data_IF_704583955466
#
_entry.id   IF_704583955466
#
_cell.length_a   1.000
_cell.length_b   1.000
_cell.length_c   1.000
_cell.angle_alpha   90.00
_cell.angle_beta   90.00
_cell.angle_gamma   90.00
#
_symmetry.space_group_name_H-M   'P 1'
#
loop_
_entity.id
_entity.type
_entity.pdbx_description
1 polymer ?
#
# COMPACT_ATOMS: atom_id res chain seq x y z
N UNK A 1 -3.04 0.46 -29.17
CA UNK A 1 -3.73 1.72 -27.23
C UNK A 1 -4.89 0.39 -26.72
N UNK A 2 -4.08 -0.40 -25.25
CA UNK A 2 -4.98 -1.10 -24.58
C UNK A 2 -6.43 0.15 -24.12
N UNK A 3 -7.63 0.14 -24.14
CA UNK A 3 -8.37 0.42 -24.09
C UNK A 3 -8.52 0.70 -21.96
N UNK A 4 -8.23 1.75 -21.62
CA UNK A 4 -8.19 2.06 -20.40
C UNK A 4 -9.60 1.91 -19.95
N UNK A 5 -10.93 1.58 -20.10
CA UNK A 5 -12.07 1.53 -19.32
C UNK A 5 -12.96 0.28 -19.26
N UNK A 6 -12.12 -0.68 -19.48
CA UNK A 6 -12.08 -2.32 -18.80
C UNK A 6 -11.88 -1.98 -17.16
N UNK A 7 -10.65 -1.64 -16.50
CA UNK A 7 -9.99 -1.37 -15.30
C UNK A 7 -11.32 -1.43 -14.42
N UNK A 8 -12.10 -1.55 -14.56
CA UNK A 8 -13.28 -1.81 -13.11
C UNK A 8 -14.13 -3.00 -13.11
N UNK A 9 -13.74 -3.37 -11.52
CA UNK A 9 -15.00 -4.42 -10.84
C UNK A 9 -16.57 -3.98 -11.11
N UNK A 10 -17.82 -4.82 -11.67
CA UNK A 10 -18.47 -4.80 -11.08
C UNK A 10 -19.14 -5.09 -9.76
N UNK A 11 -19.50 -4.88 -9.48
CA UNK A 11 -20.07 -5.42 -7.13
C UNK A 11 -20.63 -6.54 -7.08
N UNK A 12 -20.71 -6.95 -8.38
CA UNK A 12 -21.74 -8.81 -8.13
C UNK A 12 -20.51 -9.83 -7.50
N UNK A 13 -19.45 -9.32 -7.45
CA UNK A 13 -18.17 -10.66 -6.81
C UNK A 13 -17.32 -10.32 -5.83
N UNK A 14 -17.81 -8.90 -5.17
CA UNK A 14 -16.66 -8.83 -4.33
C UNK A 14 -17.68 -9.52 -2.58
N UNK A 15 -16.83 -10.11 -1.98
CA UNK A 15 -16.95 -10.71 -0.57
C UNK A 15 -16.46 -9.59 0.45
N UNK A 16 -17.81 -8.87 1.27
CA UNK A 16 -17.42 -8.08 1.96
C UNK A 16 -15.91 -6.73 1.89
N UNK A 17 -16.30 -6.50 0.78
CA UNK A 17 -15.41 -5.40 0.49
C UNK A 17 -16.43 -4.00 1.02
N UNK A 18 -15.72 -3.28 1.37
CA UNK A 18 -16.62 -1.91 1.77
C UNK A 18 -17.11 -0.91 0.58
N UNK A 19 -18.27 -0.58 0.24
CA UNK A 19 -19.11 0.25 0.11
C UNK A 19 -17.86 1.22 -0.16
N UNK A 20 -17.17 1.27 -1.69
CA UNK A 20 -16.33 2.55 -2.36
C UNK A 20 -14.91 1.86 -3.12
N UNK A 21 -14.91 1.01 -2.47
CA UNK A 21 -13.42 0.30 -3.32
C UNK A 21 -13.34 0.13 -4.63
N UNK A 22 -12.54 0.32 -5.27
CA UNK A 22 -11.94 -0.30 -6.83
C UNK A 22 -10.75 -0.82 -6.70
N UNK A 23 -11.11 -2.85 -6.41
CA UNK A 23 -9.69 -3.28 -6.69
C UNK A 23 -8.64 -3.06 -7.89
N UNK A 24 -8.03 -2.84 -7.89
CA UNK A 24 -7.15 -2.71 -9.54
C UNK A 24 -6.59 -4.50 -9.69
N UNK A 25 -7.75 -4.75 -10.80
CA UNK A 25 -7.23 -6.21 -11.72
C UNK A 25 -5.46 -6.39 -11.72
N UNK A 26 -4.96 -5.06 -12.01
CA UNK A 26 -3.93 -5.19 -12.47
C UNK A 26 -2.75 -5.14 -11.32
N UNK A 27 -3.00 -5.04 -9.94
CA UNK A 27 -2.15 -5.41 -8.85
C UNK A 27 -2.95 -6.99 -8.37
N UNK A 28 -3.99 -7.35 -8.81
CA UNK A 28 -3.95 -8.48 -8.68
C UNK A 28 -3.83 -9.82 -9.23
N UNK A 29 -3.44 -9.02 -10.80
CA UNK A 29 -2.44 -9.82 -11.69
C UNK A 29 -0.92 -10.14 -11.75
N UNK A 30 -0.57 -8.96 -10.98
CA UNK A 30 0.87 -9.10 -10.69
C UNK A 30 1.16 -10.04 -9.63
N UNK A 31 0.32 -9.79 -8.13
CA UNK A 31 0.66 -10.51 -7.37
C UNK A 31 0.26 -12.13 -7.60
N UNK A 32 -0.51 -12.08 -8.02
CA UNK A 32 -0.85 -13.78 -8.72
C UNK A 32 0.26 -14.42 -9.67
N UNK A 33 1.15 -13.79 -10.07
CA UNK A 33 2.18 -14.61 -10.97
C UNK A 33 3.31 -13.83 -10.54
N UNK A 34 3.58 -13.24 -9.24
CA UNK A 34 4.83 -12.90 -8.24
C UNK A 34 4.95 -14.50 -7.73
N UNK A 35 3.44 -14.45 -7.07
CA UNK A 35 3.23 -16.04 -6.29
C UNK A 35 3.78 -17.12 -6.87
N UNK A 36 3.37 -17.49 -7.83
CA UNK A 36 3.32 -18.47 -8.85
C UNK A 36 5.19 -18.47 -9.33
N UNK A 37 5.33 -17.48 -9.40
CA UNK A 37 6.73 -16.96 -10.19
C UNK A 37 8.07 -16.94 -9.25
N UNK A 38 7.69 -16.25 -7.96
CA UNK A 38 8.62 -16.34 -6.91
C UNK A 38 8.23 -17.39 -5.74
N UNK A 39 7.13 -17.17 -5.48
CA UNK A 39 7.17 -18.40 -4.42
C UNK A 39 7.27 -19.53 -4.73
N UNK A 40 7.20 -20.00 -5.98
CA UNK A 40 7.09 -21.02 -6.22
C UNK A 40 5.96 -21.99 -5.67
N UNK A 41 5.02 -21.30 -6.09
CA UNK A 41 3.22 -21.32 -5.25
C UNK A 41 2.46 -22.07 -6.97
N UNK A 42 1.92 -23.45 -6.77
CA UNK A 42 0.92 -23.88 -7.86
C UNK A 42 0.12 -22.59 -7.97
N UNK A 43 -0.62 -22.65 -9.78
CA UNK A 43 -1.74 -21.66 -9.71
C UNK A 43 -3.14 -21.49 -8.82
N UNK A 44 -3.35 -23.35 -8.40
CA UNK A 44 -4.67 -22.95 -7.53
C UNK A 44 -4.60 -22.36 -6.28
N UNK A 45 -3.11 -22.77 -5.27
CA UNK A 45 -2.84 -22.58 -4.44
C UNK A 45 -2.19 -20.14 -4.60
N UNK A 46 -1.74 -20.02 -5.38
CA UNK A 46 -1.98 -18.61 -6.04
C UNK A 46 -3.35 -18.13 -6.15
N UNK A 47 -4.27 -18.47 -7.03
CA UNK A 47 -5.68 -18.08 -6.56
C UNK A 47 -6.52 -18.35 -5.53
N UNK A 48 -5.66 -19.21 -4.73
CA UNK A 48 -6.72 -19.49 -3.29
C UNK A 48 -6.07 -18.25 -2.25
N UNK A 49 -4.85 -17.79 -2.06
CA UNK A 49 -3.83 -17.21 -1.73
C UNK A 49 -4.54 -15.30 -2.04
N UNK A 50 -4.78 -15.00 -3.29
CA UNK A 50 -5.45 -14.06 -4.15
C UNK A 50 -6.23 -13.67 -3.50
N UNK A 51 -7.41 -14.78 -3.54
CA UNK A 51 -8.85 -14.90 -3.04
C UNK A 51 -8.84 -14.01 -1.78
N UNK A 52 -8.22 -14.72 -1.03
CA UNK A 52 -8.52 -13.67 0.68
C UNK A 52 -7.84 -13.22 0.70
N UNK A 53 -6.70 -12.57 0.12
CA UNK A 53 -5.89 -11.55 0.04
C UNK A 53 -6.87 -10.25 -0.33
N UNK A 54 -7.93 -10.21 -1.80
CA UNK A 54 -8.78 -9.48 -2.64
C UNK A 54 -10.15 -9.52 -2.02
N UNK A 55 -10.43 -10.29 -0.90
CA UNK A 55 -11.60 -11.07 -1.03
C UNK A 55 -12.31 -10.86 -1.88
N UNK A 56 -11.86 -11.82 -3.11
CA UNK A 56 -12.99 -12.00 -4.31
C UNK A 56 -12.73 -13.60 -4.67
N UNK A 57 -13.92 -14.30 -5.33
CA UNK A 57 -13.88 -15.83 -5.60
C UNK A 57 -13.23 -16.28 -6.09
N UNK A 58 -12.73 -17.26 -5.94
CA UNK A 58 -11.69 -18.15 -6.75
C UNK A 58 -12.33 -18.34 -8.27
N UNK A 59 -13.50 -19.03 -8.31
CA UNK A 59 -13.53 -19.27 -9.74
C UNK A 59 -13.60 -18.08 -10.35
N UNK A 60 -14.26 -16.87 -10.25
CA UNK A 60 -14.04 -15.83 -11.03
C UNK A 60 -12.73 -15.35 -11.63
N UNK A 61 -11.65 -16.04 -10.39
CA UNK A 61 -9.86 -15.36 -10.33
C UNK A 61 -9.47 -16.86 -11.34
N UNK A 62 -10.03 -17.59 -11.66
CA UNK A 62 -9.84 -18.29 -12.77
C UNK A 62 -10.28 -18.34 -13.84
N UNK A 63 -11.71 -17.95 -13.97
CA UNK A 63 -11.97 -17.80 -14.88
C UNK A 63 -11.33 -16.12 -15.78
N UNK A 64 -11.04 -15.15 -15.22
CA UNK A 64 -10.12 -14.24 -15.49
C UNK A 64 -8.81 -14.92 -15.77
N UNK A 65 -8.30 -15.19 -15.28
CA UNK A 65 -6.61 -15.31 -15.47
C UNK A 65 -6.59 -16.52 -16.79
N UNK A 66 -8.00 -17.15 -17.12
CA UNK A 66 -8.06 -17.85 -18.21
C UNK A 66 -8.10 -17.29 -19.58
N UNK A 67 -9.27 -16.48 -19.10
CA UNK A 67 -10.02 -15.69 -20.18
C UNK A 67 -8.96 -14.55 -21.26
N UNK A 68 -7.83 -13.83 -20.17
CA UNK A 68 -6.88 -13.06 -19.90
C UNK A 68 -6.02 -13.40 -20.57
N UNK A 69 -5.66 -15.49 -20.42
CA UNK A 69 -4.23 -15.61 -21.03
C UNK A 69 -2.97 -15.03 -20.50
N UNK A 70 -3.37 -15.34 -19.16
CA UNK A 70 -2.57 -14.87 -17.92
C UNK A 70 -1.80 -16.63 -17.25
N UNK A 71 -3.28 -17.53 -17.02
CA UNK A 71 -2.84 -18.70 -17.76
C UNK A 71 -3.13 -19.56 -18.96
N UNK A 72 -2.72 -20.97 -18.97
CA UNK A 72 -2.97 -21.51 -20.19
C UNK A 72 -3.32 -23.11 -19.33
N UNK A 73 -4.48 -23.63 -20.19
CA UNK A 73 -5.29 -25.04 -20.12
C UNK A 73 -4.44 -26.04 -21.02
N UNK A 74 -3.81 -26.88 -20.34
CA UNK A 74 -2.71 -27.99 -21.20
C UNK A 74 -3.62 -28.55 -22.00
N UNK A 75 -5.38 -28.60 -21.72
CA UNK A 75 -5.91 -29.25 -22.65
C UNK A 75 -6.10 -28.79 -24.07
N UNK A 76 -5.76 -27.60 -24.05
CA UNK A 76 -5.29 -26.91 -25.72
C UNK A 76 -3.91 -27.04 -25.76
N UNK A 77 -4.04 -27.99 -27.13
CA UNK A 77 -2.66 -28.51 -28.35
C UNK A 77 -2.39 -27.43 -28.38
N UNK A 78 -2.75 -25.95 -28.83
CA UNK A 78 -1.94 -24.94 -29.57
C UNK A 78 -1.10 -24.67 -28.32
N UNK A 79 -1.73 -24.25 -27.43
CA UNK A 79 -1.34 -23.30 -26.41
C UNK A 79 -0.15 -24.03 -25.78
N UNK A 80 0.02 -25.75 -25.22
CA UNK A 80 0.84 -26.09 -25.35
C UNK A 80 2.07 -26.35 -25.91
N UNK A 81 1.40 -26.45 -27.20
CA UNK A 81 3.38 -26.59 -27.79
C UNK A 81 3.71 -24.85 -27.82
N UNK A 82 3.15 -23.96 -27.67
CA UNK A 82 3.61 -22.66 -27.24
C UNK A 82 4.57 -22.75 -26.21
N UNK A 83 3.91 -23.19 -25.30
CA UNK A 83 4.55 -23.10 -23.99
C UNK A 83 6.18 -24.12 -23.92
N UNK A 84 5.73 -25.22 -24.58
CA UNK A 84 7.30 -26.01 -25.13
C UNK A 84 8.48 -25.44 -25.66
N UNK A 85 8.11 -24.44 -26.59
CA UNK A 85 8.66 -23.20 -27.64
C UNK A 85 9.93 -22.75 -26.32
N UNK A 86 9.72 -22.97 -24.81
CA UNK A 86 10.58 -22.05 -23.93
C UNK A 86 11.70 -22.81 -23.56
N UNK A 87 11.30 -24.54 -23.80
CA UNK A 87 12.49 -25.49 -23.70
C UNK A 87 13.32 -25.59 -24.67
N UNK A 88 14.98 -25.28 -24.24
CA UNK A 88 15.36 -26.29 -25.89
C UNK A 88 15.00 -27.79 -25.72
N UNK A 89 15.75 -28.29 -26.81
CA UNK A 89 15.23 -29.82 -26.85
C UNK A 89 16.37 -30.81 -26.20
N UNK A 90 17.20 -29.75 -25.74
CA UNK A 90 17.91 -30.96 -24.50
C UNK A 90 17.45 -31.62 -23.20
N UNK A 91 16.75 -30.34 -22.96
CA UNK A 91 15.27 -30.17 -21.27
C UNK A 91 14.37 -30.92 -21.56
N UNK A 92 14.01 -30.61 -23.14
CA UNK A 92 12.27 -31.86 -23.43
C UNK A 92 13.17 -33.10 -23.62
N UNK A 93 14.25 -33.20 -24.07
CA UNK A 93 14.74 -35.29 -23.81
C UNK A 93 14.75 -35.48 -23.16
N UNK A 94 15.70 -34.72 -21.53
CA UNK A 94 15.64 -35.14 -20.55
C UNK A 94 14.46 -35.73 -20.05
N UNK A 95 13.33 -34.64 -19.95
CA UNK A 95 11.78 -34.96 -19.46
C UNK A 95 11.27 -36.53 -19.87
N UNK A 96 11.57 -36.37 -21.24
CA UNK A 96 11.30 -37.98 -21.85
C UNK A 96 11.90 -38.52 -21.19
N UNK A 97 13.38 -38.54 -20.93
CA UNK A 97 14.33 -39.96 -20.29
C UNK A 97 13.95 -40.33 -19.13
N UNK A 98 13.61 -39.08 -18.38
CA UNK A 98 12.97 -38.92 -16.72
C UNK A 98 11.81 -39.93 -16.79
N UNK A 99 10.71 -40.12 -17.75
CA UNK A 99 9.69 -40.97 -17.82
C UNK A 99 9.69 -41.94 -18.51
N UNK A 100 10.84 -42.62 -19.03
CA UNK A 100 11.34 -44.02 -19.67
C UNK A 100 10.76 -43.74 -21.24
N UNK A 101 10.37 -42.69 -21.93
CA UNK A 101 10.12 -42.33 -23.12
C UNK A 101 11.37 -42.50 -23.94
N UNK A 102 10.87 -42.41 -24.90
CA UNK A 102 11.85 -42.69 -26.31
C UNK A 102 12.51 -40.73 -26.61
N UNK A 103 13.68 -40.89 -26.67
CA UNK A 103 13.99 -38.62 -26.94
C UNK A 103 14.65 -39.07 -28.15
N UNK A 104 14.38 -39.88 -29.04
CA UNK A 104 14.95 -39.49 -30.30
C UNK A 104 14.15 -38.72 -31.35
N UNK A 105 14.67 -37.96 -32.33
CA UNK A 105 13.62 -37.48 -33.51
C UNK A 105 13.61 -36.03 -33.47
N UNK A 106 13.05 -35.38 -34.42
CA UNK A 106 12.33 -33.85 -34.97
C UNK A 106 12.20 -33.81 -33.48
N UNK A 107 11.98 -31.94 -32.96
CA UNK A 107 11.51 -31.60 -32.08
C UNK A 107 9.84 -31.91 -31.87
N UNK A 108 9.39 -31.55 -33.09
CA UNK A 108 7.64 -31.27 -33.15
C UNK A 108 7.16 -32.95 -32.57
N UNK A 109 8.21 -33.99 -32.85
CA UNK A 109 7.64 -35.62 -32.32
C UNK A 109 8.34 -35.74 -30.83
N UNK A 110 8.99 -34.83 -30.49
CA UNK A 110 9.88 -34.63 -28.98
C UNK A 110 8.28 -34.03 -28.32
N UNK A 111 7.87 -33.08 -28.81
CA UNK A 111 7.10 -32.27 -27.91
C UNK A 111 5.77 -32.89 -28.37
N UNK A 112 5.26 -33.13 -29.15
CA UNK A 112 4.00 -34.21 -29.05
C UNK A 112 3.59 -35.58 -28.12
N UNK A 113 5.05 -36.58 -28.24
CA UNK A 113 5.32 -36.95 -27.41
C UNK A 113 5.14 -36.79 -25.55
N UNK A 114 5.49 -35.44 -25.61
CA UNK A 114 5.32 -35.04 -23.72
C UNK A 114 3.91 -34.44 -23.71
N UNK A 115 3.43 -33.96 -25.08
CA UNK A 115 1.98 -33.96 -25.02
C UNK A 115 0.95 -35.18 -24.38
N UNK A 116 0.80 -35.95 -25.21
CA UNK A 116 0.42 -37.52 -25.37
C UNK A 116 0.56 -37.84 -24.10
N UNK A 117 1.82 -38.29 -23.26
CA UNK A 117 2.15 -38.53 -22.03
C UNK A 117 1.59 -37.57 -21.11
N UNK A 118 1.27 -36.61 -21.12
CA UNK A 118 0.74 -36.06 -19.98
C UNK A 118 2.02 -34.96 -18.86
N UNK A 119 3.90 -35.55 -19.25
CA UNK A 119 4.75 -35.32 -19.04
C UNK A 119 4.79 -34.13 -17.95
N UNK A 120 4.17 -33.06 -18.01
CA UNK A 120 4.06 -31.69 -17.47
C UNK A 120 3.11 -32.07 -16.04
N UNK A 121 3.37 -31.97 -14.74
CA UNK A 121 2.64 -32.11 -13.89
C UNK A 121 0.93 -31.31 -13.65
N UNK A 122 1.02 -30.38 -14.26
CA UNK A 122 -0.03 -29.29 -13.80
C UNK A 122 -0.76 -28.90 -15.52
N UNK A 123 -2.34 -29.11 -14.70
CA UNK A 123 -3.19 -28.48 -15.57
C UNK A 123 -2.79 -27.59 -16.29
N UNK A 124 -2.18 -26.26 -15.39
CA UNK A 124 -2.55 -24.67 -15.87
C UNK A 124 -1.04 -24.17 -15.91
N UNK A 125 -0.74 -22.93 -16.64
CA UNK A 125 0.51 -22.86 -16.80
C UNK A 125 0.70 -21.61 -16.84
N UNK A 126 1.30 -20.53 -16.27
CA UNK A 126 1.85 -19.40 -17.05
C UNK A 126 2.00 -19.31 -17.88
N UNK A 127 2.02 -18.29 -18.46
CA UNK A 127 1.68 -17.52 -19.87
C UNK A 127 2.54 -17.07 -20.45
N UNK A 128 3.22 -16.91 -21.68
CA UNK A 128 4.48 -16.15 -21.97
C UNK A 128 3.90 -15.02 -21.84
N UNK A 129 2.63 -14.08 -22.26
CA UNK A 129 2.00 -12.83 -21.59
C UNK A 129 2.07 -12.80 -20.42
N UNK A 130 1.93 -13.43 -19.14
CA UNK A 130 2.15 -13.20 -17.78
C UNK A 130 3.62 -13.00 -17.69
N UNK A 131 4.46 -13.74 -18.76
CA UNK A 131 6.03 -13.41 -18.26
C UNK A 131 6.54 -11.95 -18.25
N UNK A 132 5.60 -11.54 -19.55
CA UNK A 132 5.73 -10.41 -20.25
C UNK A 132 5.43 -9.07 -19.23
N UNK A 133 4.07 -9.06 -18.69
CA UNK A 133 3.33 -8.57 -18.17
C UNK A 133 3.94 -7.90 -16.38
N UNK A 134 4.70 -9.10 -15.99
CA UNK A 134 5.27 -9.03 -14.81
C UNK A 134 6.74 -8.83 -14.93
N UNK A 135 7.44 -8.59 -15.91
CA UNK A 135 8.72 -7.93 -16.68
C UNK A 135 8.35 -6.37 -16.57
N UNK A 136 7.24 -6.01 -17.57
CA UNK A 136 6.60 -4.68 -17.80
C UNK A 136 6.40 -4.05 -16.42
N UNK A 137 5.54 -4.37 -15.47
CA UNK A 137 5.25 -4.32 -14.16
C UNK A 137 5.33 -4.71 -12.86
N UNK A 138 6.35 -4.98 -12.76
CA UNK A 138 7.36 -5.52 -11.23
C UNK A 138 7.88 -4.26 -10.91
N UNK A 139 8.63 -3.33 -11.60
CA UNK A 139 8.77 -1.90 -11.35
C UNK A 139 8.16 -1.39 -10.86
N UNK A 140 7.20 -0.98 -11.20
CA UNK A 140 6.14 0.36 -10.63
C UNK A 140 5.54 -0.37 -9.05
N UNK A 141 5.02 -2.43 -9.67
CA UNK A 141 4.24 -2.68 -8.59
C UNK A 141 5.09 -2.77 -7.28
N UNK A 142 6.52 -3.00 -7.56
CA UNK A 142 7.12 -3.27 -6.46
C UNK A 142 7.33 -1.68 -5.46
N UNK A 143 7.73 -0.80 -6.25
CA UNK A 143 7.63 0.72 -5.78
C UNK A 143 6.56 0.64 -4.93
N UNK A 144 5.21 0.65 -5.57
CA UNK A 144 3.76 0.53 -4.83
C UNK A 144 3.77 -0.13 -3.35
N UNK A 145 3.94 -1.35 -3.29
CA UNK A 145 3.91 -2.54 -2.67
C UNK A 145 5.13 -2.24 -1.48
N UNK A 146 6.67 -1.56 -1.76
CA UNK A 146 7.25 -1.28 -1.18
C UNK A 146 7.21 0.26 -0.27
N UNK A 147 6.59 1.13 -0.83
CA UNK A 147 6.39 2.43 -0.58
C UNK A 147 4.84 3.06 0.34
N UNK A 148 3.94 2.56 -0.50
CA UNK A 148 2.68 2.61 0.12
C UNK A 148 1.76 1.92 0.74
N UNK A 149 2.19 0.60 0.31
CA UNK A 149 1.44 -1.27 1.37
C UNK A 149 0.05 -0.83 1.24
N UNK A 150 -0.37 0.17 0.99
CA UNK A 150 -2.04 0.47 1.12
C UNK A 150 -2.67 0.67 -0.43
N UNK A 151 -3.54 -0.79 -0.58
CA UNK A 151 -4.12 -1.10 -2.01
C UNK A 151 -4.66 0.10 -2.29
N UNK A 152 -5.14 0.84 -1.52
CA UNK A 152 -6.25 1.69 -2.21
C UNK A 152 -5.60 2.56 -2.95
N UNK A 153 -4.58 2.73 -2.68
CA UNK A 153 -3.59 4.21 -3.79
C UNK A 153 -3.42 3.93 -5.29
N UNK A 154 -3.83 2.40 -5.46
CA UNK A 154 -2.99 1.51 -6.44
C UNK A 154 -3.34 2.61 -8.11
N UNK A 155 -4.75 2.48 -7.96
CA UNK A 155 -5.07 3.45 -9.75
C UNK A 155 -4.08 4.81 -9.82
N UNK A 156 -4.83 5.61 -8.88
CA UNK A 156 -4.10 6.59 -8.73
C UNK A 156 -2.67 6.60 -8.33
N UNK A 157 -1.58 5.87 -8.35
CA UNK A 157 -0.42 5.71 -7.88
C UNK A 157 -0.23 5.72 -9.29
N UNK A 158 -1.04 4.44 -10.14
CA UNK A 158 -0.18 4.21 -11.64
C UNK A 158 -0.23 5.03 -12.36
N UNK A 159 -1.72 5.60 -12.33
CA UNK A 159 -1.94 6.84 -13.12
C UNK A 159 -0.27 7.94 -13.22
N UNK A 160 -0.23 8.22 -11.87
CA UNK A 160 0.90 8.98 -11.26
C UNK A 160 2.46 8.54 -11.80
N UNK A 161 2.76 7.66 -11.58
CA UNK A 161 3.76 7.24 -12.29
C UNK A 161 3.84 7.00 -13.34
N UNK A 162 2.84 6.61 -14.06
CA UNK A 162 3.03 6.70 -15.62
C UNK A 162 3.44 8.15 -16.46
N UNK A 163 2.83 9.50 -15.53
CA UNK A 163 3.01 10.50 -15.88
C UNK A 163 4.56 10.98 -15.81
N UNK A 164 5.12 10.11 -14.56
CA UNK A 164 6.52 10.28 -13.61
C UNK A 164 7.23 9.81 -13.87
N UNK A 165 7.37 8.57 -14.50
CA UNK A 165 8.18 7.37 -14.78
C UNK A 165 9.79 7.90 -15.01
N UNK A 166 9.96 8.96 -15.88
CA UNK A 166 11.35 9.81 -16.31
C UNK A 166 11.80 10.42 -15.09
N UNK A 167 11.24 10.54 -13.41
CA UNK A 167 11.74 11.03 -12.63
C UNK A 167 12.80 9.87 -12.10
N UNK A 168 13.84 10.48 -10.89
CA UNK A 168 14.49 9.72 -10.08
C UNK A 168 13.10 8.55 -9.33
N UNK A 169 13.49 7.19 -9.56
CA UNK A 169 12.28 6.37 -8.82
C UNK A 169 11.98 6.96 -7.19
N UNK A 170 13.38 7.12 -6.42
CA UNK A 170 13.15 7.05 -5.19
C UNK A 170 12.18 8.37 -4.65
N UNK A 171 11.94 9.27 -5.80
CA UNK A 171 11.21 10.60 -5.89
C UNK A 171 9.89 10.56 -6.11
N UNK A 172 9.51 9.12 -6.98
CA UNK A 172 8.23 9.39 -7.25
C UNK A 172 7.09 8.84 -6.19
N UNK A 173 7.27 7.82 -5.14
CA UNK A 173 6.35 7.62 -3.96
C UNK A 173 6.26 9.06 -2.83
N UNK A 174 7.32 9.59 -2.98
CA UNK A 174 7.23 10.87 -2.02
C UNK A 174 6.64 12.00 -2.64
N UNK A 175 6.81 11.98 -4.11
CA UNK A 175 6.13 13.07 -4.62
C UNK A 175 4.49 12.66 -4.60
N UNK A 176 3.83 11.40 -5.07
CA UNK A 176 2.76 10.84 -4.81
C UNK A 176 1.69 11.29 -3.58
N UNK A 177 2.67 10.72 -2.06
CA UNK A 177 1.99 10.93 -0.76
C UNK A 177 2.25 12.49 -0.40
N UNK A 178 3.21 13.26 -1.04
CA UNK A 178 2.95 14.57 -1.20
C UNK A 178 1.99 15.70 -1.61
N UNK A 179 1.77 14.68 -2.71
CA UNK A 179 0.47 15.64 -3.71
C UNK A 179 -0.75 15.00 -2.70
N UNK A 180 -0.76 14.06 -1.95
CA UNK A 180 -2.05 13.54 -1.43
C UNK A 180 -1.99 14.31 0.08
N UNK A 181 -1.03 14.17 0.81
CA UNK A 181 -0.73 15.28 1.97
C UNK A 181 -1.66 16.70 1.47
N UNK A 182 -0.93 17.13 0.84
CA UNK A 182 -1.73 18.46 0.37
C UNK A 182 -3.25 18.92 -0.21
N UNK A 183 -3.69 17.61 -0.79
CA UNK A 183 -4.95 17.69 -1.21
C UNK A 183 -5.56 17.08 -0.35
N UNK A 184 -5.45 16.37 0.86
CA UNK A 184 -6.27 16.49 2.08
C UNK A 184 -6.04 17.77 3.16
N UNK A 185 -5.35 18.06 3.14
CA UNK A 185 -5.04 19.47 3.77
C UNK A 185 -6.24 20.63 3.22
N UNK A 186 -6.19 20.94 1.71
CA UNK A 186 -6.79 21.88 0.88
C UNK A 186 -8.14 21.35 0.77
N UNK A 187 -8.56 20.16 0.96
CA UNK A 187 -10.00 19.53 0.88
C UNK A 187 -10.18 18.99 2.54
N UNK A 188 -9.54 19.78 3.40
CA UNK A 188 -9.95 19.42 4.83
C UNK A 188 -10.24 18.09 5.36
N UNK A 189 -9.79 16.60 5.00
CA UNK A 189 -9.91 15.82 5.31
C UNK A 189 -9.31 15.31 6.08
N UNK A 190 -9.25 15.27 7.51
CA UNK A 190 -8.54 14.97 8.34
C UNK A 190 -8.08 13.62 8.61
N UNK A 191 -9.09 12.26 7.99
CA UNK A 191 -8.50 11.03 8.07
C UNK A 191 -7.20 10.76 7.22
N UNK A 192 -7.65 11.12 5.84
CA UNK A 192 -6.28 10.86 5.16
C UNK A 192 -5.49 11.83 5.09
N UNK A 193 -5.17 12.74 5.44
CA UNK A 193 -4.19 13.78 6.25
C UNK A 193 -3.55 12.95 6.97
N UNK A 194 -3.88 12.39 8.20
CA UNK A 194 -3.17 11.28 9.07
C UNK A 194 -3.27 9.99 8.46
N UNK A 195 -3.70 9.46 7.71
CA UNK A 195 -2.91 8.30 7.17
C UNK A 195 -1.97 8.74 5.75
N UNK A 196 -2.07 9.57 5.40
CA UNK A 196 -0.79 9.85 4.59
C UNK A 196 0.31 10.59 4.92
N UNK A 197 0.60 10.81 6.00
CA UNK A 197 1.30 11.51 7.01
C UNK A 197 1.75 10.10 7.42
N UNK A 198 1.36 9.21 7.89
CA UNK A 198 2.06 8.11 8.40
C UNK A 198 2.43 6.75 7.76
N UNK A 199 1.79 7.20 6.05
CA UNK A 199 2.87 6.10 4.88
C UNK A 199 3.86 7.08 4.90
N UNK A 200 3.57 7.99 4.74
CA UNK A 200 5.65 8.94 4.68
C UNK A 200 6.64 8.54 5.84
N UNK A 201 5.83 8.98 6.89
CA UNK A 201 6.60 8.41 8.27
C UNK A 201 7.31 6.49 8.15
N UNK A 202 6.53 6.19 8.08
CA UNK A 202 6.77 4.46 7.11
C UNK A 202 7.92 3.92 6.50
N UNK A 203 7.73 5.05 5.44
CA UNK A 203 8.74 5.46 4.12
C UNK A 203 10.10 5.85 4.76
N UNK A 204 10.17 7.26 5.68
CA UNK A 204 11.61 7.62 6.25
C UNK A 204 11.92 6.98 7.15
N UNK A 205 11.00 6.36 8.37
CA UNK A 205 11.93 4.61 8.79
C UNK A 205 12.28 3.61 8.45
N UNK A 206 11.91 3.30 6.69
CA UNK A 206 12.38 2.18 6.12
C UNK A 206 13.89 2.52 5.68
N UNK A 207 13.94 3.69 5.03
CA UNK A 207 15.46 4.71 4.89
C UNK A 207 16.27 5.06 6.26
N UNK A 208 15.92 4.82 7.35
CA UNK A 208 16.48 5.65 8.71
C UNK A 208 16.82 6.85 8.62
N UNK A 209 15.73 7.55 7.71
CA UNK A 209 15.70 9.20 7.82
C UNK A 209 15.00 10.05 9.22
N UNK A 210 15.54 9.77 10.43
CA UNK A 210 14.71 10.33 11.69
C UNK A 210 14.36 11.14 11.79
N UNK A 211 15.19 12.65 11.03
CA UNK A 211 15.00 13.69 11.05
C UNK A 211 13.70 14.02 9.64
N UNK A 212 13.08 13.65 8.68
CA UNK A 212 12.25 13.72 7.96
C UNK A 212 11.00 12.70 8.47
N UNK A 213 11.36 11.58 9.08
CA UNK A 213 10.21 10.67 9.86
C UNK A 213 9.84 11.74 10.74
N UNK A 214 10.40 12.52 11.92
CA UNK A 214 9.63 13.28 13.02
C UNK A 214 8.81 14.52 12.11
N UNK A 215 9.01 15.18 11.23
CA UNK A 215 8.44 15.97 10.72
C UNK A 215 6.51 15.39 10.42
N UNK A 216 6.87 14.47 9.80
CA UNK A 216 5.22 14.15 9.17
C UNK A 216 4.73 13.01 10.70
N UNK A 217 5.08 12.48 11.89
CA UNK A 217 4.89 12.20 12.96
C UNK A 217 4.36 13.58 13.65
N UNK A 218 4.77 14.12 13.92
CA UNK A 218 4.79 15.41 14.28
C UNK A 218 3.48 16.21 13.90
N UNK A 219 3.36 16.04 12.39
CA UNK A 219 1.97 16.75 11.61
C UNK A 219 1.02 16.12 12.37
N UNK A 220 0.90 14.60 12.26
CA UNK A 220 -0.01 14.05 13.07
C UNK A 220 -0.66 13.95 14.09
N UNK A 221 0.70 14.31 14.96
CA UNK A 221 0.79 13.99 16.65
C UNK A 221 -0.22 16.17 16.47
N UNK A 222 -0.04 16.91 15.77
CA UNK A 222 -0.77 18.41 15.85
C UNK A 222 -1.75 18.14 15.40
N UNK A 223 -2.20 17.57 14.24
CA UNK A 223 -4.07 17.66 13.82
C UNK A 223 -4.73 16.84 15.13
N UNK A 224 -3.69 15.96 15.49
CA UNK A 224 -4.94 15.20 16.34
C UNK A 224 -4.73 15.80 17.44
N UNK A 225 -3.90 16.75 18.23
CA UNK A 225 -4.59 17.48 19.02
C UNK A 225 -5.42 18.29 18.76
N UNK A 226 -5.31 19.12 17.33
CA UNK A 226 -6.15 20.05 17.19
C UNK A 226 -6.89 19.90 15.73
N UNK A 227 -8.00 18.93 15.89
CA UNK A 227 -8.64 18.09 14.74
C UNK A 227 -9.48 18.86 14.21
N UNK A 228 -9.27 20.44 13.82
CA UNK A 228 -9.91 21.72 13.30
C UNK A 228 -10.56 21.52 11.89
N UNK A 229 -11.05 20.13 11.59
CA UNK A 229 -11.51 19.70 10.29
C UNK A 229 -12.45 18.72 10.56
N UNK A 230 -12.19 18.35 11.71
CA UNK A 230 -13.38 17.19 12.62
C UNK A 230 -14.51 17.81 13.35
N UNK A 231 -14.64 19.31 13.60
CA UNK A 231 -15.24 19.81 15.08
C UNK A 231 -16.47 19.46 15.59
N UNK A 232 -16.94 19.13 14.11
CA UNK A 232 -18.51 18.53 14.12
C UNK A 232 -18.80 17.23 15.34
N UNK A 233 -17.84 16.95 15.32
CA UNK A 233 -17.69 14.94 15.33
C UNK A 233 -16.86 14.45 16.03
N UNK A 234 -16.50 15.65 17.36
CA UNK A 234 -15.53 14.98 18.24
C UNK A 234 -15.51 13.84 19.57
N UNK A 235 -17.04 13.92 19.67
CA UNK A 235 -17.12 12.44 20.49
C UNK A 235 -16.15 11.26 20.89
N UNK A 236 -15.74 10.72 19.63
CA UNK A 236 -14.91 9.42 19.36
C UNK A 236 -13.76 9.87 19.45
N UNK A 237 -13.22 11.19 19.47
CA UNK A 237 -12.08 12.05 18.80
C UNK A 237 -11.03 11.14 19.75
N UNK A 238 -10.16 10.19 19.35
CA UNK A 238 -9.14 9.77 20.36
C UNK A 238 -7.56 11.02 19.90
N UNK A 239 -6.89 11.77 20.88
CA UNK A 239 -6.08 12.98 20.84
C UNK A 239 -4.96 12.62 20.37
N UNK A 240 -4.10 11.38 20.41
CA UNK A 240 -2.77 11.09 20.52
C UNK A 240 -3.17 9.22 20.11
N UNK A 241 -2.83 9.44 19.06
CA UNK A 241 -3.22 7.74 18.55
C UNK A 241 -1.70 6.67 18.85
N UNK A 242 -1.87 5.58 19.07
CA UNK A 242 -0.78 4.74 19.51
C UNK A 242 0.86 4.59 18.61
N UNK A 243 0.18 4.63 17.10
CA UNK A 243 1.14 4.99 16.19
C UNK A 243 1.85 6.44 16.54
N UNK A 244 1.42 6.83 16.43
CA UNK A 244 2.33 8.62 16.71
C UNK A 244 3.10 8.46 17.95
N UNK A 245 2.38 7.99 19.06
CA UNK A 245 2.89 7.71 20.24
C UNK A 245 4.14 6.84 20.19
N UNK A 246 4.31 5.37 19.75
CA UNK A 246 5.42 4.77 19.36
C UNK A 246 6.47 5.35 19.00
N UNK A 247 5.95 5.89 17.57
CA UNK A 247 7.00 6.29 16.69
C UNK A 247 7.49 7.95 17.52
N UNK A 248 7.43 8.43 18.38
CA UNK A 248 7.51 9.75 19.18
C UNK A 248 8.06 9.29 20.41
N UNK A 249 7.99 7.60 21.13
CA UNK A 249 9.40 7.48 21.76
C UNK A 249 10.53 6.45 21.26
N UNK A 250 10.19 6.03 20.25
CA UNK A 250 11.53 5.54 18.82
C UNK A 250 12.36 7.14 18.54
N UNK A 251 11.65 7.79 18.17
CA UNK A 251 12.48 9.10 17.76
C UNK A 251 12.91 9.75 19.22
N UNK A 252 12.65 10.14 20.33
CA UNK A 252 13.42 10.36 21.34
C UNK A 252 14.71 9.50 21.67
N UNK A 253 14.89 8.16 21.19
CA UNK A 253 15.84 7.50 21.18
C UNK A 253 17.18 7.98 20.16
N UNK A 254 16.42 8.24 19.17
CA UNK A 254 17.58 8.30 17.75
C UNK A 254 17.80 9.86 17.53
N UNK A 255 16.93 10.65 18.13
CA UNK A 255 17.32 12.20 18.15
C UNK A 255 17.51 12.86 19.30
N UNK A 256 18.47 14.28 19.07
CA UNK A 256 18.51 14.60 20.07
C UNK A 256 16.87 15.84 21.04
N UNK A 257 16.80 15.55 22.14
CA UNK A 257 15.68 16.72 22.65
C UNK A 257 15.73 17.74 21.73
N UNK A 258 16.43 18.70 21.35
CA UNK A 258 16.36 20.25 20.68
C UNK A 258 16.26 19.71 19.29
N UNK A 259 16.25 18.66 18.78
CA UNK A 259 15.70 18.33 17.19
C UNK A 259 13.90 18.14 17.50
N UNK A 260 14.13 17.28 18.33
CA UNK A 260 12.36 17.38 18.30
C UNK A 260 11.12 18.51 19.13
N UNK A 261 12.20 19.32 19.55
CA UNK A 261 11.66 20.80 20.39
C UNK A 261 11.30 21.48 19.11
N UNK A 262 12.69 22.09 18.25
CA UNK A 262 12.44 22.74 17.50
C UNK A 262 11.59 22.43 16.54
N UNK A 263 11.25 21.31 15.50
CA UNK A 263 10.81 20.55 14.59
C UNK A 263 9.27 20.29 14.79
N UNK A 264 9.13 20.41 16.65
CA UNK A 264 7.24 20.64 16.69
C UNK A 264 7.25 22.41 16.55
N UNK A 265 7.51 22.88 16.87
CA UNK A 265 6.96 24.31 17.02
C UNK A 265 7.00 25.03 15.18
N UNK A 266 8.45 24.06 14.37
CA UNK A 266 8.07 24.31 12.78
C UNK A 266 6.92 23.89 12.45
N UNK A 267 7.16 22.41 12.49
CA UNK A 267 5.68 21.76 11.85
C UNK A 267 4.23 22.40 12.99
N UNK A 268 4.41 22.64 13.65
CA UNK A 268 3.32 23.83 14.12
C UNK A 268 2.51 24.78 13.80
N UNK A 269 3.98 25.34 13.61
CA UNK A 269 3.41 27.03 12.63
C UNK A 269 3.12 26.92 11.31
N UNK A 270 3.32 25.54 10.62
CA UNK A 270 3.10 25.33 9.49
C UNK A 270 1.77 25.43 9.19
N UNK A 271 0.74 25.02 10.30
CA UNK A 271 -0.43 24.77 10.35
C UNK A 271 -1.07 26.05 10.25
N UNK A 272 -1.89 26.23 9.10
CA UNK A 272 -2.69 27.68 9.29
C UNK A 272 -4.11 27.45 9.68
N UNK A 273 -4.02 27.29 11.45
CA UNK A 273 -5.07 27.00 12.19
C UNK A 273 -5.40 28.05 12.53
N UNK A 274 -7.05 28.31 11.84
CA UNK A 274 -8.26 29.69 12.30
C UNK A 274 -8.51 29.82 13.66
N UNK A 275 -8.71 28.49 13.99
CA UNK A 275 -9.17 28.44 14.86
C UNK A 275 -8.58 27.04 16.28
N UNK A 276 -7.90 26.90 17.39
CA UNK A 276 -7.86 25.87 18.00
C UNK A 276 -8.40 25.45 19.27
N UNK A 277 -8.01 24.16 19.48
CA UNK A 277 -8.74 23.27 20.99
C UNK A 277 -8.05 23.92 21.82
N UNK A 278 -6.58 23.16 21.33
CA UNK A 278 -5.73 23.48 22.57
C UNK A 278 -4.35 24.44 21.99
N UNK A 279 -3.61 24.61 23.18
CA UNK A 279 -2.93 26.24 22.69
C UNK A 279 -1.56 25.56 21.94
N UNK A 280 -0.72 25.97 21.42
CA UNK A 280 0.66 25.54 21.32
C UNK A 280 1.75 25.22 22.66
N UNK A 281 1.56 26.13 23.41
CA UNK A 281 1.97 25.72 24.82
C UNK A 281 1.33 24.39 25.15
N UNK A 282 -0.01 24.34 25.44
CA UNK A 282 -0.76 22.91 25.67
C UNK A 282 -0.29 21.67 25.07
N UNK A 283 0.28 22.04 23.65
CA UNK A 283 0.61 21.12 23.04
C UNK A 283 2.23 20.49 22.94
N UNK A 284 2.79 21.50 23.57
CA UNK A 284 3.98 21.38 23.92
C UNK A 284 4.54 20.26 25.33
N UNK A 285 3.36 20.47 25.89
CA UNK A 285 3.12 20.19 27.46
C UNK A 285 3.01 18.51 26.95
N UNK A 286 1.85 18.15 26.31
CA UNK A 286 1.24 16.62 25.90
C UNK A 286 2.79 16.24 25.47
N UNK A 287 3.57 16.69 24.49
CA UNK A 287 4.91 16.59 23.50
C UNK A 287 5.82 15.92 24.77
N UNK A 288 6.06 16.71 25.41
CA UNK A 288 7.08 16.71 26.65
C UNK A 288 6.42 15.03 27.29
N UNK A 289 5.66 14.84 27.80
CA UNK A 289 5.04 14.14 28.44
C UNK A 289 4.79 12.65 28.01
N UNK A 290 4.54 12.41 26.42
CA UNK A 290 5.21 11.52 26.02
C UNK A 290 6.22 11.13 25.78
N UNK A 291 7.69 12.22 26.08
CA UNK A 291 8.68 12.16 25.59
C UNK A 291 9.12 11.50 26.83
N UNK A 292 8.50 12.04 28.13
CA UNK A 292 9.09 11.37 29.35
C UNK A 292 8.32 9.95 29.81
N UNK A 293 7.64 9.20 29.15
CA UNK A 293 6.69 8.43 29.23
C UNK A 293 5.37 8.44 30.37
N UNK A 294 4.88 9.16 29.57
CA UNK A 294 3.28 9.06 30.49
C UNK A 294 2.86 7.80 29.57
N UNK A 295 1.42 6.72 30.37
CA UNK A 295 0.56 6.16 29.93
C UNK A 295 -0.50 6.97 28.96
N UNK A 296 0.05 6.66 27.58
CA UNK A 296 -1.34 7.17 26.87
C UNK A 296 -2.59 6.90 26.91
N UNK A 297 -3.33 5.86 27.65
CA UNK A 297 -4.71 5.81 27.92
C UNK A 297 -4.85 6.83 29.05
N UNK A 298 -3.80 7.33 29.92
CA UNK A 298 -4.39 8.34 30.87
C UNK A 298 -4.08 9.64 29.96
N UNK A 299 -3.36 9.38 29.75
CA UNK A 299 -3.21 11.18 28.54
C UNK A 299 -4.06 11.54 27.90
N UNK A 300 -4.85 10.55 27.08
CA UNK A 300 -6.03 10.57 26.43
C UNK A 300 -7.30 11.02 27.20
N UNK A 301 -7.76 9.72 28.39
CA UNK A 301 -8.16 10.51 29.49
C UNK A 301 -8.57 11.58 29.27
N UNK A 302 -7.41 12.68 29.56
CA UNK A 302 -7.24 13.38 30.40
C UNK A 302 -7.36 14.64 28.99
N UNK A 303 -7.15 14.17 28.21
CA UNK A 303 -7.43 15.08 26.97
C UNK A 303 -9.29 15.37 26.60
N UNK A 304 -9.11 13.66 27.22
CA UNK A 304 -11.12 13.98 26.27
C UNK A 304 -11.68 15.13 27.73
N UNK A 305 -11.67 14.13 28.37
CA UNK A 305 -12.44 15.06 29.33
C UNK A 305 -12.12 16.75 29.77
N UNK A 306 -11.29 17.10 29.51
CA UNK A 306 -10.80 18.72 29.25
C UNK A 306 -11.36 19.08 28.13
N UNK A 307 -11.16 18.46 26.70
CA UNK A 307 -11.28 19.25 25.38
C UNK A 307 -12.52 18.27 25.12
N UNK A 308 -12.16 17.42 24.65
CA UNK A 308 -12.94 16.82 23.63
C UNK A 308 -15.10 15.81 24.07
N UNK A 309 -14.77 15.40 25.45
CA UNK A 309 -15.59 14.90 25.74
C UNK A 309 -16.85 16.10 26.49
N UNK A 310 -16.71 17.22 26.49
CA UNK A 310 -17.50 18.16 27.00
C UNK A 310 -18.76 18.31 25.78
N UNK A 311 -19.71 18.78 26.33
CA UNK A 311 -20.64 18.78 25.34
C UNK A 311 -19.97 20.54 24.68
N UNK A 312 -19.69 21.57 25.68
CA UNK A 312 -19.37 22.81 25.29
C UNK A 312 -17.74 22.97 24.84
N UNK A 313 -17.60 22.30 23.79
CA UNK A 313 -16.05 22.35 23.00
C UNK A 313 -15.66 23.95 22.97
N UNK A 314 -14.49 24.28 23.80
CA UNK A 314 -14.06 25.42 24.08
C UNK A 314 -13.08 25.53 22.60
N UNK A 315 -13.32 25.93 21.61
CA UNK A 315 -12.96 26.61 20.65
C UNK A 315 -12.41 27.94 21.18
N UNK A 316 -11.09 28.00 20.85
CA UNK A 316 -10.34 29.26 20.98
C UNK A 316 -10.06 30.40 19.44
N UNK A 317 -10.29 31.28 19.67
CA UNK A 317 -10.12 32.17 18.37
C UNK A 317 -8.93 32.72 18.49
N UNK A 318 -7.82 32.49 17.37
CA UNK A 318 -6.44 32.95 17.46
C UNK A 318 -6.38 34.47 17.05
N UNK A 319 -6.34 34.79 18.52
CA UNK A 319 -5.73 36.44 18.69
C UNK A 319 -4.51 36.23 18.96
N UNK A 320 -4.07 37.67 18.84
CA UNK A 320 -1.97 37.96 18.98
C UNK A 320 -2.01 37.50 20.53
N UNK A 321 -2.82 37.70 21.52
CA UNK A 321 -2.75 37.34 22.86
C UNK A 321 -2.24 35.77 22.64
N UNK A 322 -3.38 34.83 22.32
CA UNK A 322 -3.29 33.18 21.98
C UNK A 322 -1.67 33.02 21.65
N UNK A 323 -1.17 33.88 20.28
CA UNK A 323 0.03 34.12 19.73
C UNK A 323 1.33 34.37 20.75
N UNK A 324 1.00 34.67 21.72
CA UNK A 324 1.77 35.11 22.58
C UNK A 324 2.56 34.38 23.89
N UNK A 325 1.14 33.68 24.39
CA UNK A 325 1.61 32.74 25.73
C UNK A 325 2.69 31.49 25.32
N UNK A 326 3.34 31.97 25.21
CA UNK A 326 4.55 30.95 24.62
C UNK A 326 5.77 31.08 25.76
#
# INVERSE_FOLDING_TARGET
>A
MLDFNQEKLSIKYSGNVPHDYDISLVQVTFDFIYSVLKNENTIDNAIKDISKHYALSEEYLFDYFLENKFIIDKTNKNDFFELLKNYNTKSLKRMLKEHGLKTSGKREKIEKRIFDNNLIGNDYYISSKSKVFYKNKKRRIRIFNEYLSDYYYFIEFNEFYMDNYRKKEFNIPIDFINLHIRKSAEDKKHDSFILNNKIMAQHFLKTENHDKMLEYILACFCMNLNPIWKINDLKHHLGIDRYTYENLLLLKEKLSKNIIISTYYLIWDSFNFERLILSKYEGYLYLKEILNSKDLSKMNKELDNKFYGNNNLKIKKITQKTLFDF
#
